data_IF_668918232317
#
_entry.id   IF_668918232317
#
_cell.length_a   1.000
_cell.length_b   1.000
_cell.length_c   1.000
_cell.angle_alpha   90.00
_cell.angle_beta   90.00
_cell.angle_gamma   90.00
#
_symmetry.space_group_name_H-M   'P 1'
#
loop_
_entity.id
_entity.type
_entity.pdbx_description
1 polymer ?
#
# COMPACT_ATOMS: atom_id res chain seq x y z
N UNK A 1 8.33 2.21 -11.06
CA UNK A 1 8.92 1.72 -9.68
C UNK A 1 7.38 2.43 -8.38
N UNK A 2 7.87 1.15 -7.51
CA UNK A 2 6.69 1.35 -6.40
C UNK A 2 7.26 2.33 -5.21
N UNK A 3 6.69 3.59 -5.71
CA UNK A 3 6.64 4.26 -4.29
C UNK A 3 6.64 3.46 -2.87
N UNK A 4 7.80 3.37 -2.33
CA UNK A 4 7.47 2.58 -0.96
C UNK A 4 7.10 3.32 0.08
N UNK A 5 7.28 4.47 0.30
CA UNK A 5 6.96 5.50 1.79
C UNK A 5 5.61 5.50 1.42
N UNK A 6 4.75 6.60 0.21
CA UNK A 6 3.71 6.72 -0.10
C UNK A 6 2.60 5.33 -0.30
N UNK A 7 3.37 4.12 -0.44
CA UNK A 7 2.33 2.87 -0.38
C UNK A 7 2.57 2.59 0.74
N UNK A 8 3.36 2.92 1.66
CA UNK A 8 3.12 2.66 3.33
C UNK A 8 1.90 3.29 4.07
N UNK A 9 1.84 4.80 4.13
CA UNK A 9 1.51 5.95 4.21
C UNK A 9 -0.45 5.25 3.92
N UNK A 10 -0.31 4.67 2.98
CA UNK A 10 -1.79 4.45 2.58
C UNK A 10 -2.03 2.88 3.11
N UNK A 11 -1.46 2.04 2.92
CA UNK A 11 -1.52 0.92 3.94
C UNK A 11 -2.05 1.07 5.58
N UNK A 12 -1.07 2.15 5.93
CA UNK A 12 -1.35 2.79 7.00
C UNK A 12 -2.74 3.38 7.90
N UNK A 13 -3.08 4.08 6.46
CA UNK A 13 -4.05 4.90 6.62
C UNK A 13 -5.71 3.84 6.33
N UNK A 14 -5.26 2.26 5.38
CA UNK A 14 -6.44 1.45 5.45
C UNK A 14 -6.08 0.47 6.50
N UNK A 15 -5.33 0.45 7.15
CA UNK A 15 -5.22 -0.56 9.20
C UNK A 15 -5.71 0.42 10.10
N UNK A 16 -6.11 -0.40 10.74
CA UNK A 16 -6.70 0.28 12.17
C UNK A 16 -5.46 0.91 13.01
N UNK A 17 -5.30 2.05 13.83
CA UNK A 17 -4.37 2.39 14.24
C UNK A 17 -3.80 1.38 15.38
N UNK A 18 -4.99 1.01 16.10
CA UNK A 18 -4.73 0.00 17.33
C UNK A 18 -3.92 -1.23 16.35
N UNK A 19 -3.75 -1.46 15.59
CA UNK A 19 -3.58 -2.57 15.04
C UNK A 19 -2.25 -2.06 14.59
N UNK A 20 -1.24 -1.11 14.15
CA UNK A 20 0.13 0.08 13.79
C UNK A 20 1.17 -0.95 14.59
N UNK A 21 0.96 -1.17 15.59
CA UNK A 21 2.09 -1.33 16.92
C UNK A 21 2.37 -3.03 16.43
N UNK A 22 1.05 -3.65 15.87
CA UNK A 22 1.07 -5.32 15.43
C UNK A 22 2.11 -5.76 14.32
N UNK A 23 2.11 -4.20 13.42
CA UNK A 23 2.63 -5.05 12.03
C UNK A 23 3.83 -4.34 11.37
N UNK A 24 4.85 -4.51 10.67
CA UNK A 24 5.84 -4.14 10.59
C UNK A 24 5.76 -3.02 8.76
N UNK A 25 5.47 -2.57 9.32
CA UNK A 25 4.76 -2.02 7.69
C UNK A 25 5.78 -1.78 6.56
N UNK A 26 7.09 -1.10 7.00
CA UNK A 26 8.33 -1.31 6.48
C UNK A 26 8.77 -2.45 5.27
N UNK A 27 8.65 -3.45 6.45
CA UNK A 27 8.77 -4.72 5.53
C UNK A 27 7.53 -5.53 4.89
N UNK A 28 6.36 -4.58 5.39
CA UNK A 28 5.28 -4.96 4.38
C UNK A 28 5.20 -4.50 2.51
N UNK A 29 5.65 -3.04 3.05
CA UNK A 29 5.42 -2.93 1.57
C UNK A 29 6.88 -3.29 0.61
N UNK A 30 7.99 -3.22 1.62
CA UNK A 30 8.72 -4.11 1.02
C UNK A 30 8.53 -5.43 0.11
N UNK A 31 7.86 -6.20 1.00
CA UNK A 31 7.56 -6.98 0.19
C UNK A 31 6.35 -7.24 -0.94
N UNK A 32 5.76 -5.90 -1.37
CA UNK A 32 4.78 -5.48 -1.83
C UNK A 32 4.90 -6.03 -3.49
N UNK A 33 4.91 -6.32 -4.31
CA UNK A 33 4.77 -6.62 -5.78
C UNK A 33 3.68 -6.35 -6.62
N UNK A 34 4.00 -6.21 -7.83
CA UNK A 34 3.25 -5.91 -8.97
C UNK A 34 2.63 -7.37 -9.76
N UNK A 35 1.22 -7.44 -9.96
CA UNK A 35 0.96 -8.77 -10.65
C UNK A 35 1.17 -8.40 -12.07
N UNK A 36 0.80 -9.82 -12.85
CA UNK A 36 0.81 -9.78 -14.62
C UNK A 36 -0.20 -9.13 -14.55
N UNK A 37 -1.22 -8.68 -14.05
CA UNK A 37 -2.33 -7.57 -14.72
C UNK A 37 -1.70 -5.54 -14.24
N UNK A 38 -0.93 -5.41 -13.44
CA UNK A 38 -0.51 -4.40 -12.90
C UNK A 38 -1.34 -4.26 -12.13
N UNK A 39 -1.67 -4.93 -11.24
CA UNK A 39 -2.24 -4.12 -9.78
C UNK A 39 -1.17 -4.50 -8.91
N UNK A 40 -1.56 -3.56 -7.38
CA UNK A 40 0.28 -3.87 -6.68
C UNK A 40 -0.40 -4.51 -5.32
N UNK A 41 0.21 -5.78 -5.45
CA UNK A 41 -0.57 -6.47 -4.03
C UNK A 41 0.58 -6.46 -3.13
N UNK A 42 0.04 -6.08 -1.68
CA UNK A 42 0.84 -5.55 -0.44
C UNK A 42 0.34 -7.01 0.52
N UNK A 43 0.79 -7.88 1.04
CA UNK A 43 0.28 -8.62 2.16
C UNK A 43 0.93 -8.54 3.53
N UNK A 44 -0.12 -8.25 3.90
CA UNK A 44 -0.14 -7.33 5.65
C UNK A 44 -0.86 -9.17 6.46
N UNK A 45 1.18 -9.34 6.92
CA UNK A 45 0.65 -10.83 7.59
C UNK A 45 0.22 -12.01 7.03
N UNK A 46 -0.85 -12.89 7.45
CA UNK A 46 -0.82 -14.45 7.20
C UNK A 46 -2.46 -14.14 6.92
N UNK A 47 -3.50 -13.75 7.61
CA UNK A 47 -4.73 -12.95 7.20
C UNK A 47 -5.49 -12.61 6.06
N UNK A 48 -5.13 -11.08 6.10
CA UNK A 48 -5.07 -9.98 4.50
C UNK A 48 -4.24 -10.00 4.22
N UNK A 49 -4.49 -9.26 2.38
CA UNK A 49 -3.85 -8.63 1.64
C UNK A 49 -4.58 -7.54 1.07
N UNK A 50 -3.77 -6.39 1.21
CA UNK A 50 -4.21 -5.12 0.20
C UNK A 50 -4.06 -5.47 -1.20
N UNK A 51 -5.21 -4.88 -2.20
CA UNK A 51 -4.96 -4.56 -4.11
C UNK A 51 -4.98 -3.15 -4.00
N UNK A 52 -4.28 -2.68 -4.29
CA UNK A 52 -4.96 -1.83 -5.22
C UNK A 52 -4.84 -1.52 -6.91
N UNK A 53 -5.64 -1.07 -7.74
CA UNK A 53 -5.21 -0.57 -8.76
C UNK A 53 -4.54 0.20 -9.70
N UNK A 54 -3.93 -0.11 -10.93
CA UNK A 54 -3.26 1.00 -10.95
C UNK A 54 -3.38 2.16 -11.36
N UNK A 55 -5.04 2.46 -11.16
CA UNK A 55 -6.08 3.93 -11.30
C UNK A 55 -5.79 4.43 -9.63
N UNK A 56 -6.35 3.33 -8.38
CA UNK A 56 -5.91 4.07 -7.31
C UNK A 56 -4.53 4.20 -7.50
N UNK A 57 -3.40 3.66 -7.48
CA UNK A 57 -2.02 3.39 -7.38
C UNK A 57 -1.48 5.01 -7.96
N UNK A 58 -1.64 5.68 -9.05
CA UNK A 58 -1.62 6.62 -9.82
C UNK A 58 -2.80 8.06 -9.30
N UNK A 59 -4.16 7.76 -8.45
CA UNK A 59 -4.41 8.67 -7.27
C UNK A 59 -3.53 8.87 -6.33
N UNK A 60 -3.58 7.51 -5.82
CA UNK A 60 -2.51 8.18 -4.23
C UNK A 60 -1.37 8.74 -5.24
N UNK A 61 -0.60 8.43 -6.34
CA UNK A 61 0.61 9.24 -6.74
C UNK A 61 -0.18 10.87 -7.65
N UNK A 62 -0.68 11.60 -7.09
CA UNK A 62 -1.22 12.49 -8.28
C UNK A 62 -2.25 13.42 -7.31
N UNK A 63 -2.84 12.94 -6.09
CA UNK A 63 -3.62 13.40 -5.45
C UNK A 63 -2.55 15.03 -4.57
N UNK A 64 -1.15 15.41 -5.13
CA UNK A 64 -0.72 16.53 -4.71
C UNK A 64 -0.94 17.89 -6.20
N UNK A 65 -2.00 18.12 -6.54
CA UNK A 65 -1.67 19.24 -7.61
C UNK A 65 -3.65 19.08 -8.05
N UNK A 66 -4.46 20.23 -7.01
CA UNK A 66 -5.56 20.33 -7.60
C UNK A 66 -6.14 20.90 -6.49
N UNK A 67 -6.32 22.16 -5.85
CA UNK A 67 -6.92 23.64 -5.75
C UNK A 67 -5.86 24.02 -4.60
#
# INVERSE_FOLDING_TARGET
>A
MIDKERLKENVMSYVDESLHPMYDFDQIVNNAYINDKGEIIVKVGTNFRLRFDSITYEQLGGAGGGI
#
